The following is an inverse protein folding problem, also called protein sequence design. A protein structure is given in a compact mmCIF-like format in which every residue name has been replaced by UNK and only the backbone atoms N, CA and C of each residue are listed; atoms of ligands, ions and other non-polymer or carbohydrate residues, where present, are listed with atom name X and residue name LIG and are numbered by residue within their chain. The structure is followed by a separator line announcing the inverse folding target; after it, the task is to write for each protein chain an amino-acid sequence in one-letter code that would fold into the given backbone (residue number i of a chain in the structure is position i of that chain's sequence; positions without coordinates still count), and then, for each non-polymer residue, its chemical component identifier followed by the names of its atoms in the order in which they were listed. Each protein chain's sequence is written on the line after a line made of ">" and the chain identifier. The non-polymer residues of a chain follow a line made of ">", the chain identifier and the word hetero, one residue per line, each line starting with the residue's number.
data_IF_774207434301
#
_entry.id   IF_774207434301
#
_cell.length_a   1.000
_cell.length_b   1.000
_cell.length_c   1.000
_cell.angle_alpha   90.00
_cell.angle_beta   90.00
_cell.angle_gamma   90.00
#
_symmetry.space_group_name_H-M   'P 1'
#
loop_
_entity.id
_entity.type
_entity.pdbx_description
1 polymer ?
#
# COMPACT_ATOMS: atom_id res chain seq x y z
N UNK A 1 -5.55 2.44 15.54
CA UNK A 1 -4.70 3.29 14.84
C UNK A 1 -5.09 2.00 13.82
N UNK A 2 -4.88 2.29 12.20
CA UNK A 2 -5.48 2.12 10.77
C UNK A 2 -7.13 2.13 10.76
N UNK A 3 -7.57 0.84 10.18
CA UNK A 3 -9.31 0.92 10.23
C UNK A 3 -9.97 0.53 11.49
N UNK A 4 -9.26 0.64 12.54
CA UNK A 4 -10.05 0.94 14.26
C UNK A 4 -11.51 1.57 14.15
N UNK A 5 -12.44 0.65 14.80
CA UNK A 5 -13.52 0.81 14.94
C UNK A 5 -14.23 0.34 13.74
N UNK A 6 -13.78 0.51 12.16
CA UNK A 6 -14.48 0.36 10.77
C UNK A 6 -14.74 -1.27 11.00
N UNK A 7 -15.85 -1.33 9.89
CA UNK A 7 -16.87 -2.04 9.65
C UNK A 7 -15.56 -3.19 8.75
N UNK A 8 -15.44 -4.73 8.80
CA UNK A 8 -14.91 -5.66 7.81
C UNK A 8 -15.08 -5.17 6.12
N UNK A 9 -14.66 -5.41 5.47
CA UNK A 9 -14.54 -5.74 4.13
C UNK A 9 -13.65 -6.78 3.26
N UNK A 10 -14.32 -7.64 2.78
CA UNK A 10 -13.88 -8.76 2.82
C UNK A 10 -13.74 -8.53 0.97
N UNK A 11 -12.26 -8.68 0.41
CA UNK A 11 -11.72 -9.30 -0.78
C UNK A 11 -12.11 -10.06 -1.29
N UNK A 12 -13.04 -10.05 -2.18
CA UNK A 12 -13.64 -11.48 -3.04
C UNK A 12 -12.91 -11.75 -4.57
N UNK A 13 -12.60 -10.83 -5.15
CA UNK A 13 -12.36 -10.77 -6.45
C UNK A 13 -10.71 -9.78 -6.53
N UNK A 14 -9.41 -10.76 -6.97
CA UNK A 14 -8.34 -10.67 -6.99
C UNK A 14 -8.09 -9.58 -8.42
N UNK A 15 -9.39 -9.11 -9.02
CA UNK A 15 -8.63 -8.53 -10.51
C UNK A 15 -8.85 -6.80 -9.99
N UNK A 16 -8.31 -6.02 -10.79
CA UNK A 16 -7.93 -4.74 -11.39
C UNK A 16 -8.08 -4.18 -12.35
N UNK A 17 -9.04 -4.31 -12.82
CA UNK A 17 -9.43 -4.11 -14.35
C UNK A 17 -10.08 -2.55 -14.68
N UNK A 18 -10.52 -1.63 -13.84
CA UNK A 18 -11.31 -0.87 -14.25
C UNK A 18 -10.31 0.76 -12.80
N UNK A 19 -9.68 1.46 -13.07
CA UNK A 19 -8.45 2.45 -12.77
C UNK A 19 -9.69 3.73 -12.21
N UNK A 20 -10.59 3.94 -12.98
CA UNK A 20 -11.62 4.72 -12.51
C UNK A 20 -13.13 4.25 -11.84
N UNK A 21 -13.52 2.99 -12.34
CA UNK A 21 -14.83 2.54 -11.69
C UNK A 21 -14.23 1.31 -11.16
N UNK A 22 -13.78 1.06 -9.98
CA UNK A 22 -12.91 -0.19 -9.70
C UNK A 22 -14.51 -0.97 -8.73
N UNK A 23 -14.36 -1.93 -8.91
CA UNK A 23 -16.02 -3.28 -8.80
C UNK A 23 -15.59 -3.47 -7.97
N UNK A 24 -16.87 -3.34 -6.83
CA UNK A 24 -17.19 -3.94 -5.80
C UNK A 24 -16.85 -5.37 -5.06
N UNK A 25 -15.95 -5.37 -4.53
CA UNK A 25 -15.09 -6.66 -4.41
C UNK A 25 -13.42 -6.79 -4.52
N UNK A 26 -13.10 -5.78 -4.94
CA UNK A 26 -12.09 -5.73 -5.53
C UNK A 26 -10.83 -5.28 -3.75
N UNK A 27 -9.70 -4.96 -3.78
CA UNK A 27 -9.11 -4.08 -3.41
C UNK A 27 -8.59 -2.72 -3.53
N UNK A 28 -8.90 -2.25 -5.06
CA UNK A 28 -9.32 -0.89 -5.09
C UNK A 28 -10.25 -0.41 -4.70
N UNK A 29 -11.14 -1.00 -4.81
CA UNK A 29 -12.57 -0.68 -4.76
C UNK A 29 -13.11 -0.20 -2.62
N UNK A 30 -11.78 -1.21 -2.04
CA UNK A 30 -12.14 -1.23 -0.58
C UNK A 30 -11.02 -0.05 -0.02
N UNK A 31 -10.44 0.28 -0.72
CA UNK A 31 -9.12 1.31 -0.57
C UNK A 31 -9.27 2.63 -0.48
N UNK A 32 -10.77 3.39 -1.51
CA UNK A 32 -10.98 4.21 -1.83
C UNK A 32 -12.21 4.70 -1.01
N UNK A 33 -12.88 3.73 -0.01
CA UNK A 33 -13.50 4.34 0.81
C UNK A 33 -13.71 5.17 2.07
N UNK A 34 -14.43 5.72 2.12
CA UNK A 34 -14.01 7.32 3.07
C UNK A 34 -14.20 6.86 4.10
N UNK A 35 -14.56 6.06 4.41
CA UNK A 35 -14.86 4.81 6.11
C UNK A 35 -13.80 4.29 6.51
N UNK A 36 -13.73 4.54 7.72
CA UNK A 36 -12.83 3.45 8.54
C UNK A 36 -12.41 2.58 7.95
N UNK A 37 -12.17 1.16 7.56
CA UNK A 37 -12.15 -0.07 7.04
C UNK A 37 -10.92 -1.11 7.37
N UNK A 38 -11.47 -2.18 8.19
CA UNK A 38 -10.34 -3.44 8.12
C UNK A 38 -10.85 -3.81 6.95
N UNK A 39 -9.95 -4.34 5.83
CA UNK A 39 -9.60 -5.40 4.78
C UNK A 39 -9.27 -6.06 5.21
N UNK A 40 -9.92 -7.53 4.68
CA UNK A 40 -9.45 -8.54 4.79
C UNK A 40 -10.04 -9.42 3.37
N UNK A 41 -9.32 -10.73 3.57
CA UNK A 41 -9.23 -11.49 1.81
C UNK A 41 -10.02 -12.55 2.60
N UNK A 42 -10.77 -12.95 1.60
CA UNK A 42 -11.71 -14.03 1.32
C UNK A 42 -10.85 -15.28 1.59
N UNK A 43 -10.10 -15.40 0.65
CA UNK A 43 -9.30 -16.71 0.74
C UNK A 43 -7.70 -15.83 0.14
N UNK A 44 -6.85 -17.42 -0.21
CA UNK A 44 -5.47 -16.74 -1.14
C UNK A 44 -5.87 -16.38 -2.38
N UNK A 45 -4.85 -15.29 -2.74
CA UNK A 45 -5.26 -14.98 -3.74
C UNK A 45 -3.63 -13.67 -4.40
N UNK A 46 -3.49 -13.83 -6.08
CA UNK A 46 -2.82 -12.92 -5.92
C UNK A 46 -3.28 -11.74 -7.06
N UNK A 47 -2.76 -10.65 -6.27
CA UNK A 47 -3.87 -9.45 -7.20
C UNK A 47 -2.77 -9.07 -7.49
N UNK A 48 -2.83 -8.84 -9.08
CA UNK A 48 -1.85 -7.71 -10.24
C UNK A 48 -3.11 -6.47 -10.17
N UNK A 49 -1.57 -5.57 -9.40
CA UNK A 49 -2.45 -4.05 -9.54
C UNK A 49 -2.10 -3.47 -11.30
N UNK A 50 -3.03 -3.09 -11.90
CA UNK A 50 -2.58 -2.71 -13.19
C UNK A 50 -2.18 -1.21 -13.46
N UNK A 51 -2.24 -0.13 -12.06
CA UNK A 51 -1.90 0.54 -11.84
C UNK A 51 -1.96 1.14 -10.10
N UNK A 52 -0.51 2.18 -9.86
CA UNK A 52 -0.90 1.82 -8.83
C UNK A 52 -1.87 2.15 -7.79
N UNK A 53 -2.07 1.76 -6.37
CA UNK A 53 -2.99 1.67 -5.71
C UNK A 53 -2.72 2.97 -4.24
N UNK A 54 -3.62 3.83 -4.61
CA UNK A 54 -3.72 4.70 -3.96
C UNK A 54 -5.14 4.87 -3.02
N UNK A 55 -5.09 5.44 -1.53
CA UNK A 55 -6.04 4.96 -0.93
C UNK A 55 -6.17 5.95 -0.12
N UNK A 56 -7.55 5.77 0.64
CA UNK A 56 -7.87 6.96 1.60
C UNK A 56 -7.28 6.53 2.80
N UNK A 57 -7.63 7.76 3.91
CA UNK A 57 -7.12 7.18 5.51
C UNK A 57 -7.75 6.72 6.09
N UNK A 58 -7.47 5.57 7.50
CA UNK A 58 -8.22 5.03 8.27
C UNK A 58 -8.27 3.75 7.98
N UNK A 59 -7.14 2.87 6.85
CA UNK A 59 -7.14 1.67 6.10
C UNK A 59 -6.46 0.86 7.25
N UNK A 60 -6.96 -0.60 7.19
CA UNK A 60 -6.28 -1.91 7.76
C UNK A 60 -5.88 -2.65 6.52
N UNK A 61 -5.04 -3.07 6.03
CA UNK A 61 -5.11 -4.39 4.79
C UNK A 61 -4.44 -5.02 5.73
N UNK A 62 -5.04 -6.23 5.85
CA UNK A 62 -4.90 -7.45 6.99
C UNK A 62 -4.96 -8.55 6.02
N UNK A 63 -3.27 -9.53 5.24
CA UNK A 63 -3.23 -10.63 4.98
C UNK A 63 -3.36 -11.64 5.56
N UNK A 64 -3.46 -11.50 7.22
CA UNK A 64 -3.73 -12.79 7.85
C UNK A 64 -4.66 -13.86 7.55
N UNK A 65 -4.66 -15.23 8.01
CA UNK A 65 -4.89 -16.57 8.06
C UNK A 65 -5.11 -16.82 6.72
N UNK A 66 -4.51 -15.96 5.38
CA UNK A 66 -4.57 -16.52 4.14
C UNK A 66 -3.37 -15.72 3.50
N UNK A 67 -2.78 -16.46 2.23
CA UNK A 67 -1.49 -16.29 1.34
C UNK A 67 -2.06 -15.16 0.17
N UNK A 68 -1.42 -14.03 0.42
CA UNK A 68 -2.25 -13.02 -0.30
C UNK A 68 -0.84 -12.25 -0.98
N UNK A 69 -0.48 -12.28 -2.15
CA UNK A 69 0.05 -11.38 -2.94
C UNK A 69 -0.05 -10.38 -3.51
N UNK A 70 0.45 -9.25 -3.98
CA UNK A 70 0.46 -7.81 -4.65
C UNK A 70 1.39 -8.22 -5.36
N UNK A 71 1.43 -8.49 -6.79
CA UNK A 71 2.70 -8.87 -7.74
C UNK A 71 2.26 -8.81 -8.97
N UNK A 72 3.53 -8.52 -9.47
CA UNK A 72 3.49 -8.84 -11.39
C UNK A 72 2.42 -7.70 -11.67
N UNK A 73 2.41 -6.55 -11.15
CA UNK A 73 2.14 -5.72 -11.83
C UNK A 73 2.87 -3.84 -10.61
N UNK A 74 1.96 -3.03 -10.71
CA UNK A 74 2.54 -1.65 -9.58
C UNK A 74 1.78 -2.00 -8.28
N UNK A 75 2.60 -1.27 -7.53
CA UNK A 75 2.80 -1.13 -5.75
C UNK A 75 1.66 -0.79 -5.38
N UNK A 76 1.42 -0.33 -4.03
CA UNK A 76 0.77 0.78 -3.05
C UNK A 76 1.35 1.88 -2.48
N UNK A 77 0.62 2.89 -3.03
CA UNK A 77 0.81 4.40 -3.28
C UNK A 77 0.11 5.19 -1.77
N UNK A 78 0.98 5.58 -0.76
CA UNK A 78 0.18 5.78 0.46
C UNK A 78 0.40 7.73 0.40
N UNK A 79 -0.70 8.38 -0.25
CA UNK A 79 -0.25 9.80 -0.10
C UNK A 79 -1.30 10.80 0.05
N UNK A 80 -0.44 11.54 1.59
CA UNK A 80 -1.36 12.98 1.81
C UNK A 80 -3.00 12.28 2.38
N UNK A 81 -2.14 10.97 3.29
CA UNK A 81 -3.53 10.64 4.41
C UNK A 81 -2.89 9.99 5.52
N UNK A 82 -3.96 9.79 6.23
CA UNK A 82 -2.50 9.18 7.64
C UNK A 82 -3.93 7.63 8.35
N UNK A 83 -2.78 7.52 9.20
CA UNK A 83 -3.90 6.06 10.15
C UNK A 83 -3.90 4.90 8.84
N UNK A 84 -2.86 4.17 8.24
CA UNK A 84 -2.67 3.36 7.61
C UNK A 84 -2.22 1.96 8.15
N UNK A 85 -2.30 0.96 8.27
CA UNK A 85 -1.50 -0.62 8.63
C UNK A 85 -1.82 -1.27 7.22
N UNK A 86 -0.50 -1.87 6.99
CA UNK A 86 -0.32 -2.59 6.01
C UNK A 86 0.32 -4.33 6.58
N UNK A 87 -0.45 -5.75 6.39
CA UNK A 87 -0.11 -6.29 7.42
C UNK A 87 -0.18 -7.36 6.72
N UNK A 88 0.76 -8.60 6.84
CA UNK A 88 0.41 -10.08 6.67
C UNK A 88 0.61 -9.89 5.18
N UNK A 89 1.56 -9.51 4.12
CA UNK A 89 1.19 -9.77 2.58
C UNK A 89 2.69 -10.24 2.28
N UNK A 90 2.48 -10.21 1.23
CA UNK A 90 3.70 -10.73 0.03
C UNK A 90 3.55 -9.86 -1.26
N UNK A 91 4.53 -8.38 -1.09
CA UNK A 91 4.50 -7.92 -2.12
C UNK A 91 6.07 -8.08 -2.93
N UNK A 92 5.88 -8.84 -4.14
CA UNK A 92 6.59 -8.73 -5.07
C UNK A 92 6.80 -8.65 -5.92
N UNK A 93 8.03 -9.03 -7.25
CA UNK A 93 7.63 -8.24 -8.66
C UNK A 93 7.13 -7.52 -9.01
N UNK A 94 7.20 -6.23 -8.34
CA UNK A 94 6.60 -5.12 -8.97
C UNK A 94 7.06 -4.27 -9.72
N UNK A 95 6.69 -3.74 -10.89
CA UNK A 95 6.61 -3.24 -11.55
C UNK A 95 6.24 -1.71 -11.87
N UNK A 96 6.74 -0.45 -12.74
CA UNK A 96 6.25 0.75 -12.58
C UNK A 96 5.03 0.44 -13.61
N UNK A 97 3.89 0.94 -12.88
CA UNK A 97 2.37 1.72 -13.39
C UNK A 97 2.96 2.67 -14.97
N UNK A 98 1.84 2.33 -15.73
CA UNK A 98 2.09 3.42 -17.10
C UNK A 98 1.38 4.91 -16.84
N UNK A 99 0.75 4.97 -15.24
CA UNK A 99 -0.12 5.88 -14.91
C UNK A 99 -1.47 6.60 -15.81
N UNK A 100 -2.13 7.24 -16.02
CA UNK A 100 -3.24 7.58 -16.71
C UNK A 100 -4.22 7.94 -15.75
N UNK A 101 -5.65 8.04 -15.85
CA UNK A 101 -6.73 8.30 -14.95
C UNK A 101 -6.97 7.29 -13.84
N UNK A 102 -6.69 7.45 -12.31
CA UNK A 102 -6.96 6.49 -11.25
C UNK A 102 -7.73 7.23 -10.22
N UNK A 103 -8.37 6.50 -9.38
CA UNK A 103 -9.69 6.76 -8.64
C UNK A 103 -8.63 6.97 -7.28
N UNK A 104 -8.83 7.56 -6.86
CA UNK A 104 -7.83 7.93 -5.31
C UNK A 104 -8.98 8.36 -4.17
N UNK A 105 -10.15 8.29 -4.46
CA UNK A 105 -11.57 8.30 -2.99
C UNK A 105 -12.81 8.02 -4.21
N UNK A 106 -13.75 8.31 -3.16
CA UNK A 106 -15.04 7.66 -3.82
C UNK A 106 -15.46 8.77 -5.33
N UNK A 107 -15.25 10.33 -4.66
CA UNK A 107 -15.66 11.35 -5.33
C UNK A 107 -14.50 12.37 -6.27
N UNK A 108 -13.35 11.31 -6.00
CA UNK A 108 -12.03 12.24 -7.27
C UNK A 108 -11.66 10.85 -7.67
N UNK A 109 -10.68 11.36 -8.84
CA UNK A 109 -10.15 10.43 -9.88
C UNK A 109 -9.28 11.52 -10.39
N UNK A 110 -7.89 11.41 -10.66
CA UNK A 110 -7.10 12.23 -11.53
C UNK A 110 -5.98 11.33 -12.71
N UNK A 111 -5.33 12.56 -13.11
CA UNK A 111 -4.04 11.86 -13.69
C UNK A 111 -2.76 11.63 -13.20
N UNK A 112 -2.43 10.48 -13.32
CA UNK A 112 -1.38 9.84 -12.46
C UNK A 112 0.23 9.80 -13.66
N UNK A 113 0.82 10.06 -13.51
CA UNK A 113 2.20 9.80 -14.44
C UNK A 113 2.56 8.35 -14.14
N UNK A 114 3.39 8.14 -14.87
CA UNK A 114 4.13 6.97 -14.72
C UNK A 114 4.97 6.47 -12.85
N UNK A 115 4.67 5.31 -12.26
CA UNK A 115 5.28 5.32 -11.13
C UNK A 115 6.62 4.56 -11.46
N UNK A 116 7.64 5.08 -10.25
CA UNK A 116 8.65 4.23 -10.11
C UNK A 116 9.02 2.76 -10.20
N UNK A 117 8.01 2.14 -9.42
CA UNK A 117 7.82 0.85 -9.36
C UNK A 117 8.70 0.40 -7.73
N UNK A 118 8.28 1.17 -6.96
CA UNK A 118 8.38 0.84 -5.33
C UNK A 118 7.23 -0.07 -4.81
N UNK A 119 7.11 -0.92 -3.84
CA UNK A 119 6.69 -2.09 -3.66
C UNK A 119 5.59 -0.87 -2.80
N UNK A 120 6.04 -0.20 -1.67
CA UNK A 120 5.48 0.60 -0.91
C UNK A 120 5.79 1.90 -1.32
N UNK A 121 5.08 3.13 -1.59
CA UNK A 121 5.67 4.49 -1.57
C UNK A 121 5.13 5.37 -0.72
N UNK A 122 5.17 5.99 0.28
CA UNK A 122 4.53 7.09 1.03
C UNK A 122 5.20 8.57 0.83
N UNK A 123 4.22 9.24 0.81
CA UNK A 123 4.07 10.03 0.67
C UNK A 123 3.65 11.31 1.49
N UNK A 124 4.09 12.34 2.11
CA UNK A 124 3.24 13.29 2.52
C UNK A 124 2.10 12.75 4.02
N UNK A 125 3.09 11.41 4.32
CA UNK A 125 1.47 10.91 4.91
C UNK A 125 2.03 10.51 6.68
N UNK A 126 1.07 10.23 7.43
CA UNK A 126 2.12 9.79 8.68
C UNK A 126 0.89 8.65 9.37
N UNK A 127 1.47 8.57 10.72
CA UNK A 127 0.98 7.52 11.39
C UNK A 127 0.30 6.01 10.44
N UNK A 128 1.66 5.26 9.63
CA UNK A 128 1.78 4.86 8.75
C UNK A 128 2.19 3.50 9.50
N UNK A 129 1.82 1.97 9.72
CA UNK A 129 2.27 1.10 10.16
C UNK A 129 2.69 -0.18 9.26
N UNK A 130 4.11 -0.60 8.53
CA UNK A 130 4.12 -1.46 7.02
C UNK A 130 4.52 -2.62 8.37
N UNK A 131 4.01 -4.01 9.01
CA UNK A 131 4.51 -4.87 9.95
C UNK A 131 3.96 -6.27 8.91
N UNK A 132 4.91 -7.42 9.82
CA UNK A 132 4.73 -8.57 8.91
C UNK A 132 4.38 -8.83 7.68
N UNK A 133 5.31 -8.30 6.86
CA UNK A 133 5.36 -8.17 5.27
C UNK A 133 6.32 -9.25 4.81
N UNK A 134 6.15 -9.64 3.55
CA UNK A 134 7.38 -10.62 2.91
C UNK A 134 7.49 -9.44 1.66
N UNK A 135 8.73 -8.69 1.31
CA UNK A 135 8.78 -8.13 0.67
C UNK A 135 10.25 -8.68 -0.58
N UNK A 136 10.26 -8.49 -1.93
CA UNK A 136 11.56 -8.64 -2.87
C UNK A 136 11.14 -8.26 -3.95
N UNK A 137 11.96 -8.06 -4.90
CA UNK A 137 12.49 -7.96 -6.69
C UNK A 137 10.97 -6.63 -6.81
N UNK A 138 11.39 -5.65 -6.52
CA UNK A 138 10.61 -4.48 -7.17
C UNK A 138 11.34 -3.69 -8.50
N UNK A 139 10.82 -3.08 -8.78
CA UNK A 139 11.21 -2.47 -9.82
C UNK A 139 12.49 -1.15 -9.35
N UNK A 140 12.09 -0.78 -8.30
CA UNK A 140 12.49 0.24 -7.36
C UNK A 140 13.24 0.22 -6.02
N UNK A 141 12.51 0.70 -5.03
CA UNK A 141 12.55 0.63 -3.55
C UNK A 141 11.41 -0.41 -3.08
N UNK A 142 11.55 -0.98 -2.05
CA UNK A 142 10.39 -1.94 -1.29
C UNK A 142 9.84 -1.13 -0.29
N UNK A 143 10.55 -0.07 0.27
CA UNK A 143 9.60 0.84 1.07
C UNK A 143 9.80 1.78 0.85
N UNK A 144 9.39 3.33 0.19
CA UNK A 144 10.38 4.54 0.12
C UNK A 144 9.16 5.23 0.90
N UNK A 145 9.82 6.35 1.84
CA UNK A 145 9.18 7.32 2.92
C UNK A 145 9.91 8.36 2.60
N UNK A 146 8.67 9.62 1.55
CA UNK A 146 9.58 10.98 1.36
C UNK A 146 8.74 12.18 1.65
N UNK A 147 8.71 13.32 1.25
CA UNK A 147 7.74 14.46 1.20
C UNK A 147 7.41 14.88 2.43
N UNK A 148 8.02 14.79 3.78
CA UNK A 148 8.14 14.36 5.15
C UNK A 148 6.95 14.20 6.10
N UNK A 149 6.72 12.72 5.22
CA UNK A 149 6.48 12.25 5.86
C UNK A 149 6.67 11.43 7.28
N UNK A 150 5.66 11.16 8.12
CA UNK A 150 6.43 11.47 9.65
C UNK A 150 5.44 10.35 10.06
N UNK A 151 5.91 10.02 11.66
CA UNK A 151 5.06 8.65 12.20
C UNK A 151 4.77 7.18 12.00
N UNK A 152 6.23 6.84 11.23
CA UNK A 152 6.00 6.02 10.00
C UNK A 152 6.91 4.31 10.86
N UNK A 153 6.52 3.59 11.32
CA UNK A 153 6.67 2.30 11.82
C UNK A 153 6.62 1.01 10.45
N UNK A 154 7.93 0.70 10.38
CA UNK A 154 8.37 -1.03 9.87
C UNK A 154 8.63 -1.22 10.57
N UNK A 155 8.04 -3.14 10.77
CA UNK A 155 8.43 -3.49 12.03
C UNK A 155 8.36 -5.25 11.46
N UNK A 156 8.83 -6.17 11.75
CA UNK A 156 8.96 -7.60 11.23
C UNK A 156 8.64 -7.69 10.04
N UNK A 157 9.25 -7.12 9.25
CA UNK A 157 8.64 -7.83 7.97
C UNK A 157 10.09 -8.33 7.23
N UNK A 158 9.80 -9.14 6.27
CA UNK A 158 10.86 -9.73 5.59
C UNK A 158 11.37 -9.66 4.04
N UNK A 159 12.62 -8.54 4.13
CA UNK A 159 13.21 -8.61 2.68
C UNK A 159 14.67 -9.05 2.35
N UNK A 160 13.87 -9.52 0.99
CA UNK A 160 14.55 -10.39 0.28
C UNK A 160 14.87 -10.03 -0.80
N UNK A 161 16.76 -10.31 -1.75
CA UNK A 161 16.57 -10.18 -3.24
C UNK A 161 16.10 -8.77 -3.47
N UNK A 162 16.82 -7.75 -2.68
CA UNK A 162 16.75 -6.43 -3.09
C UNK A 162 17.77 -5.72 -2.96
N UNK A 163 18.26 -4.60 -3.30
CA UNK A 163 19.51 -3.67 -3.43
C UNK A 163 18.86 -2.78 -1.95
N UNK A 164 17.94 -1.77 -2.67
CA UNK A 164 17.44 -0.93 -2.25
C UNK A 164 16.47 -1.15 -1.20
N UNK A 165 16.35 -1.63 -0.24
CA UNK A 165 15.58 -2.00 0.60
C UNK A 165 14.39 -0.47 1.16
N UNK A 166 15.15 0.23 2.20
CA UNK A 166 14.28 1.22 2.31
C UNK A 166 14.90 2.91 2.04
N UNK A 167 14.19 3.53 1.02
CA UNK A 167 14.40 5.12 1.44
C UNK A 167 13.64 5.86 2.25
N UNK A 168 14.52 6.72 2.96
CA UNK A 168 13.91 8.02 3.47
C UNK A 168 14.72 9.12 3.06
N UNK A 169 13.82 10.29 2.58
CA UNK A 169 14.23 11.13 2.15
C UNK A 169 12.87 12.58 2.83
N UNK A 170 13.89 13.33 3.67
CA UNK A 170 13.39 14.11 4.31
C UNK A 170 13.93 15.53 4.07
N UNK A 171 13.29 16.46 3.11
CA UNK A 171 13.67 17.94 3.15
C UNK A 171 13.49 19.13 4.35
N UNK A 172 12.74 18.56 5.60
CA UNK A 172 12.68 19.27 6.98
C UNK A 172 12.75 18.43 8.12
N UNK A 173 13.72 19.02 9.06
CA UNK A 173 13.84 18.91 10.59
C UNK A 173 12.47 18.13 11.08
N UNK A 174 12.45 16.62 11.04
CA UNK A 174 11.21 15.92 11.85
C UNK A 174 11.90 14.60 12.48
N UNK A 175 11.78 14.96 13.72
CA UNK A 175 12.05 13.22 14.88
C UNK A 175 10.81 12.44 14.58
N UNK A 176 11.54 11.85 13.56
CA UNK A 176 10.36 10.51 13.39
C UNK A 176 11.09 9.62 13.88
N UNK A 177 10.15 9.24 14.83
CA UNK A 177 11.00 7.68 15.61
C UNK A 177 10.22 6.32 14.46
N UNK A 178 11.64 5.90 14.28
CA UNK A 178 11.88 4.10 12.97
C UNK A 178 12.03 3.53 14.00
N UNK A 179 11.26 2.03 13.99
CA UNK A 179 11.30 1.11 14.62
C UNK A 179 11.83 0.54 13.60
N UNK A 180 12.87 0.14 13.05
CA UNK A 180 13.25 -1.20 11.92
C UNK A 180 13.75 -2.13 12.86
N UNK A 181 12.79 -3.48 12.57
CA UNK A 181 13.24 -4.46 13.26
C UNK A 181 13.05 -5.37 11.94
N UNK A 182 14.45 -5.67 11.37
CA UNK A 182 14.79 -5.97 10.30
C UNK A 182 14.97 -7.84 10.60
N UNK A 183 14.47 -9.14 10.57
CA UNK A 183 15.34 -10.07 10.89
C UNK A 183 15.80 -11.01 9.52
#
# INVERSE_FOLDING_TARGET
>A
MGGKYGKYYFVTDPSDNDMVNPKKGTLRHAVIQPRPLWIVFARSMIIRLNQELIMTSDKTIDGRGVNVHIAYGAGITIQFVKNVIIHGLHIHDIVSGSGGLIRDSVNHFGYRSRSDGDGISIYGSSHVWIDHNSMSHCKDGLIDAIQGSTAITISNNHFTKHNEVILFHSLINILSFLLVRIR
#
